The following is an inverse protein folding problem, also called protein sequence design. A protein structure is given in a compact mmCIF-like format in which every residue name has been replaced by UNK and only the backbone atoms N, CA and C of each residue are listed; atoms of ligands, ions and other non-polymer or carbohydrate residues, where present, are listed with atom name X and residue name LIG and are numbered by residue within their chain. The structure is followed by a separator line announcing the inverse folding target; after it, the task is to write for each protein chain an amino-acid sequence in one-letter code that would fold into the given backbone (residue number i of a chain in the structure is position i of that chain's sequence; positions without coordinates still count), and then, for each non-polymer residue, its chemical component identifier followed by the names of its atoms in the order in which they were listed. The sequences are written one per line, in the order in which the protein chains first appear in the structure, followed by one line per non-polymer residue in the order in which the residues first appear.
data_IF_689864297446
#
_entry.id   IF_689864297446
#
_cell.length_a   1.000
_cell.length_b   1.000
_cell.length_c   1.000
_cell.angle_alpha   90.00
_cell.angle_beta   90.00
_cell.angle_gamma   90.00
#
_symmetry.space_group_name_H-M   'P 1'
#
loop_
_entity.id
_entity.type
_entity.pdbx_description
1 polymer ?
#
# COMPACT_ATOMS: atom_id res chain seq x y z
N UNK A 1 15.49 -5.07 1.56
CA UNK A 1 14.21 -3.66 0.68
C UNK A 1 13.96 -2.51 1.51
N UNK A 2 14.31 -1.87 2.89
CA UNK A 2 14.41 -0.85 3.53
C UNK A 2 15.24 0.37 2.91
N UNK A 3 16.41 0.25 2.32
CA UNK A 3 17.59 1.02 1.93
C UNK A 3 18.04 0.98 0.57
N UNK A 4 18.17 -0.15 -0.46
CA UNK A 4 18.24 -0.80 -1.60
C UNK A 4 18.16 0.25 -3.06
N UNK A 5 17.04 1.53 -2.74
CA UNK A 5 16.50 2.04 -3.80
C UNK A 5 16.79 3.69 -4.10
N UNK A 6 17.32 4.23 -2.90
CA UNK A 6 16.85 5.98 -2.94
C UNK A 6 17.00 6.40 -3.79
N UNK A 7 17.24 6.37 -4.94
CA UNK A 7 16.98 7.25 -6.42
C UNK A 7 15.44 6.50 -6.87
N UNK A 8 15.25 5.20 -6.55
CA UNK A 8 13.69 4.90 -7.24
C UNK A 8 12.36 5.19 -6.44
N UNK A 9 13.42 5.73 -5.15
CA UNK A 9 12.05 6.20 -4.00
C UNK A 9 11.97 7.30 -4.08
N UNK A 10 12.53 8.27 -4.16
CA UNK A 10 12.27 9.37 -4.28
C UNK A 10 11.32 10.21 -5.28
N UNK A 11 11.48 9.34 -6.75
CA UNK A 11 10.81 9.44 -8.09
C UNK A 11 8.99 9.10 -7.16
N UNK A 12 8.84 8.37 -6.74
CA UNK A 12 7.48 7.71 -6.19
C UNK A 12 7.11 8.66 -5.04
N UNK A 13 7.82 8.59 -4.29
CA UNK A 13 7.14 10.09 -3.22
C UNK A 13 6.77 11.34 -3.73
N UNK A 14 7.17 11.52 -4.82
CA UNK A 14 6.57 12.78 -5.65
C UNK A 14 4.94 12.61 -5.70
N UNK A 15 4.93 11.71 -6.19
CA UNK A 15 3.33 11.34 -7.16
C UNK A 15 2.78 11.40 -5.36
N UNK A 16 3.17 10.85 -4.59
CA UNK A 16 2.15 10.35 -3.02
C UNK A 16 2.40 12.23 -2.29
N UNK A 17 3.43 12.75 -2.15
CA UNK A 17 3.46 14.20 -2.03
C UNK A 17 2.09 14.43 -3.01
N UNK A 18 2.24 14.62 -4.08
CA UNK A 18 0.58 15.20 -5.12
C UNK A 18 -0.38 15.15 -4.35
N UNK A 19 -0.82 14.04 -3.92
CA UNK A 19 -1.76 13.06 -3.03
C UNK A 19 -2.21 14.22 -1.85
N UNK A 20 -1.03 13.88 -0.69
CA UNK A 20 -1.51 14.29 -0.08
C UNK A 20 -1.19 15.84 0.58
N UNK A 21 -0.71 16.53 -0.39
CA UNK A 21 -0.89 18.40 -0.43
C UNK A 21 -2.12 18.55 -0.92
N UNK A 22 -3.04 17.45 -1.99
CA UNK A 22 -4.24 17.72 -2.65
C UNK A 22 -5.09 17.58 -1.22
N UNK A 23 -4.91 16.24 -0.94
CA UNK A 23 -6.07 15.65 0.32
C UNK A 23 -6.04 16.99 1.29
N UNK A 24 -4.95 17.52 2.30
CA UNK A 24 -4.92 18.20 3.25
C UNK A 24 -5.07 19.72 3.56
N UNK A 25 -4.89 20.07 1.35
CA UNK A 25 -5.52 21.40 1.50
C UNK A 25 -6.95 22.00 0.87
N UNK A 26 -7.49 20.75 1.28
CA UNK A 26 -9.48 20.71 1.36
C UNK A 26 -9.49 20.96 2.46
N UNK A 27 -10.64 21.66 2.33
CA UNK A 27 -11.56 21.98 3.61
C UNK A 27 -11.57 21.42 4.99
N UNK A 28 -11.20 21.71 5.66
CA UNK A 28 -11.05 20.75 7.42
C UNK A 28 -11.87 19.68 7.44
N UNK A 29 -13.39 19.58 6.92
CA UNK A 29 -14.49 18.66 7.39
C UNK A 29 -14.13 17.96 6.15
N UNK A 30 -13.59 18.06 5.15
CA UNK A 30 -13.52 17.29 4.04
C UNK A 30 -12.12 16.79 4.18
N UNK A 31 -11.14 16.62 5.16
CA UNK A 31 -9.65 16.03 5.33
C UNK A 31 -9.86 14.68 5.80
N UNK A 32 -8.86 13.41 5.39
CA UNK A 32 -8.99 12.49 6.83
C UNK A 32 -8.55 13.05 7.83
N UNK A 33 -8.74 12.67 9.17
CA UNK A 33 -8.17 13.02 10.36
C UNK A 33 -6.67 12.81 10.51
N UNK A 34 -6.05 11.93 10.19
CA UNK A 34 -4.89 11.40 9.91
C UNK A 34 -4.60 10.28 9.08
N UNK A 35 -3.69 10.09 9.45
CA UNK A 35 -2.85 9.25 8.14
C UNK A 35 -2.67 7.49 9.20
N UNK A 36 -2.93 6.24 8.77
CA UNK A 36 -2.49 5.31 9.00
C UNK A 36 -1.39 4.36 8.28
N UNK A 37 0.19 4.52 8.73
CA UNK A 37 0.61 3.19 7.59
C UNK A 37 1.12 1.80 8.09
N UNK A 38 0.11 0.77 7.02
CA UNK A 38 0.60 -0.16 7.37
C UNK A 38 1.54 -1.27 6.76
N UNK A 39 2.25 -1.59 8.11
CA UNK A 39 3.53 -2.56 7.30
C UNK A 39 4.87 -1.43 7.68
N UNK A 40 4.60 -0.32 8.81
CA UNK A 40 5.26 0.64 9.20
C UNK A 40 6.57 0.92 8.80
N UNK A 41 7.35 -0.43 9.57
CA UNK A 41 8.60 -0.85 9.28
C UNK A 41 9.74 0.34 10.26
N UNK A 42 10.31 1.15 9.90
CA UNK A 42 10.82 1.88 10.65
C UNK A 42 10.63 3.26 10.63
N UNK A 43 9.69 3.32 10.09
CA UNK A 43 8.73 4.47 10.56
C UNK A 43 9.00 5.95 9.84
N UNK A 44 9.76 5.79 8.86
CA UNK A 44 10.44 6.73 7.82
C UNK A 44 9.44 7.42 7.13
N UNK A 45 8.66 6.59 6.26
CA UNK A 45 7.21 6.93 5.53
C UNK A 45 5.71 7.92 5.97
N UNK A 46 5.84 7.26 7.46
CA UNK A 46 5.14 8.33 8.29
C UNK A 46 5.76 9.72 8.79
N UNK A 47 6.82 9.89 8.47
CA UNK A 47 7.83 10.37 8.96
C UNK A 47 7.95 12.21 7.94
N UNK A 48 7.80 11.14 6.64
CA UNK A 48 7.72 11.95 5.54
C UNK A 48 6.18 12.93 5.29
N UNK A 49 5.55 11.70 5.19
CA UNK A 49 4.07 12.22 4.93
C UNK A 49 4.03 13.41 6.09
N UNK A 50 4.07 13.39 7.42
CA UNK A 50 3.99 13.95 8.24
C UNK A 50 4.40 15.62 7.26
N UNK A 51 6.01 15.60 7.61
CA UNK A 51 6.88 16.60 7.03
C UNK A 51 5.79 17.20 6.01
N UNK A 52 5.58 16.72 4.69
CA UNK A 52 4.61 17.26 3.86
C UNK A 52 4.02 17.74 3.90
N UNK A 53 2.66 17.42 5.20
CA UNK A 53 1.68 17.99 6.22
C UNK A 53 2.07 19.51 6.45
N UNK A 54 3.07 18.87 7.40
CA UNK A 54 3.27 20.21 8.47
C UNK A 54 3.41 21.22 7.81
N UNK A 55 5.05 21.13 6.55
CA UNK A 55 5.26 22.47 5.92
C UNK A 55 4.63 23.04 4.55
N UNK A 56 3.99 21.83 3.79
CA UNK A 56 3.20 21.96 2.14
C UNK A 56 1.57 22.15 2.35
N UNK A 57 1.03 22.33 3.49
CA UNK A 57 0.03 22.13 3.60
C UNK A 57 -0.85 23.13 4.66
N UNK A 58 -2.17 23.62 4.12
CA UNK A 58 -3.22 24.31 4.86
C UNK A 58 -3.20 23.74 6.36
N UNK A 59 -3.56 22.70 6.61
CA UNK A 59 -3.73 21.81 7.75
C UNK A 59 -2.56 21.87 8.46
N UNK A 60 -1.36 21.50 7.75
CA UNK A 60 0.33 21.92 8.73
C UNK A 60 0.24 23.30 9.61
N UNK A 61 -0.85 24.39 9.06
CA UNK A 61 -1.03 25.54 10.03
C UNK A 61 -1.84 25.80 10.76
N UNK A 62 -2.83 24.42 11.18
CA UNK A 62 -3.71 24.30 12.17
C UNK A 62 -3.86 23.05 12.94
N UNK A 63 -2.56 22.24 12.96
CA UNK A 63 -2.42 21.44 13.77
C UNK A 63 -2.60 21.68 15.28
N UNK A 64 -1.96 22.66 15.57
CA UNK A 64 -2.95 23.26 17.16
C UNK A 64 -3.88 22.33 17.46
N UNK A 65 -5.31 23.12 16.95
CA UNK A 65 -6.68 23.13 16.74
C UNK A 65 -7.24 21.99 15.90
N UNK A 66 -6.39 21.08 15.21
CA UNK A 66 -6.76 20.22 14.40
C UNK A 66 -5.89 19.25 13.72
N UNK A 67 -5.50 18.22 15.31
CA UNK A 67 -4.12 17.52 15.22
C UNK A 67 -4.29 16.55 14.58
N UNK A 68 -3.18 15.80 13.88
CA UNK A 68 -3.40 14.64 13.19
C UNK A 68 -3.16 13.05 13.69
N UNK A 69 -4.25 12.27 13.58
CA UNK A 69 -4.07 11.32 13.98
C UNK A 69 -3.38 10.01 13.31
N UNK A 70 -1.78 10.34 13.42
CA UNK A 70 -0.90 9.45 13.14
C UNK A 70 -0.63 8.27 13.76
N UNK A 71 -0.66 7.11 12.61
CA UNK A 71 -1.13 5.58 13.01
C UNK A 71 0.50 4.73 12.11
N UNK A 72 0.61 3.97 13.05
CA UNK A 72 2.02 3.09 12.42
C UNK A 72 1.81 1.81 12.66
N UNK A 73 1.33 0.48 12.06
CA UNK A 73 0.86 -0.63 12.43
C UNK A 73 1.66 -1.43 11.75
N UNK A 74 2.17 -2.59 12.39
CA UNK A 74 3.34 -3.85 11.69
C UNK A 74 2.89 -4.79 12.53
N UNK A 75 2.85 -6.04 11.81
CA UNK A 75 3.01 -7.09 12.24
C UNK A 75 4.03 -7.35 12.78
N UNK A 76 5.05 -6.87 13.23
CA UNK A 76 6.55 -7.42 13.48
C UNK A 76 7.29 -6.82 14.77
N UNK A 77 7.00 -6.96 15.84
CA UNK A 77 7.11 -6.58 17.29
C UNK A 77 8.69 -5.65 16.87
N UNK A 78 9.41 -6.22 16.58
CA UNK A 78 10.73 -5.16 16.17
C UNK A 78 10.71 -4.07 15.44
N UNK A 79 10.43 -4.18 14.27
CA UNK A 79 9.52 -2.98 13.35
C UNK A 79 9.44 -1.80 14.36
N UNK A 80 8.06 -2.13 15.22
CA UNK A 80 7.39 -1.48 15.91
C UNK A 80 8.25 -0.73 17.17
N UNK A 81 9.30 -0.99 17.74
CA UNK A 81 10.32 -0.68 18.55
C UNK A 81 10.66 0.67 17.87
N UNK A 82 11.69 -0.23 16.56
CA UNK A 82 12.46 0.93 15.87
C UNK A 82 11.03 2.18 15.71
N UNK A 83 10.17 1.63 14.92
CA UNK A 83 9.81 3.06 14.21
C UNK A 83 8.92 3.78 15.79
N UNK A 84 8.56 3.39 16.86
CA UNK A 84 8.84 4.03 18.23
C UNK A 84 9.63 4.99 18.48
N UNK A 85 10.77 4.34 18.55
CA UNK A 85 12.31 4.93 18.85
C UNK A 85 12.36 6.39 17.85
N UNK A 86 12.29 6.12 16.34
CA UNK A 86 12.48 7.41 15.34
C UNK A 86 11.65 8.48 15.54
N UNK A 87 9.86 8.07 15.36
CA UNK A 87 9.15 9.16 15.83
C UNK A 87 9.43 9.63 16.95
N UNK A 88 9.63 9.20 17.97
CA UNK A 88 10.05 9.89 19.37
C UNK A 88 11.09 10.72 18.93
N UNK A 89 12.40 10.09 18.40
CA UNK A 89 13.89 11.05 17.75
C UNK A 89 13.16 12.35 17.12
N UNK A 90 12.02 12.53 16.06
CA UNK A 90 11.68 12.86 15.42
C UNK A 90 10.40 14.23 15.86
N UNK A 91 10.72 13.88 17.08
CA UNK A 91 9.45 14.75 17.88
C UNK A 91 7.93 14.55 17.28
N UNK A 92 7.64 13.52 16.96
CA UNK A 92 6.11 13.06 15.90
C UNK A 92 5.45 12.37 17.04
N UNK A 93 4.72 12.30 17.34
CA UNK A 93 3.27 11.73 18.36
C UNK A 93 2.29 11.00 17.44
N UNK A 94 2.62 9.60 17.04
CA UNK A 94 1.89 8.40 16.56
C UNK A 94 1.77 7.45 17.53
N UNK A 95 0.02 6.77 17.34
CA UNK A 95 0.31 5.54 18.10
C UNK A 95 0.74 4.71 17.08
N UNK A 96 1.69 3.54 17.59
CA UNK A 96 2.08 2.76 17.12
C UNK A 96 2.06 1.04 17.44
N UNK A 97 1.38 0.19 16.51
CA UNK A 97 0.21 -0.80 17.34
C UNK A 97 0.37 -2.15 15.94
N UNK A 98 -0.27 -3.49 17.11
CA UNK A 98 0.59 -4.53 16.18
C UNK A 98 -0.72 -4.22 15.07
N UNK A 99 -0.36 -5.01 13.85
CA UNK A 99 -1.72 -5.19 12.62
C UNK A 99 -0.86 -5.78 11.75
N UNK A 100 -1.83 -6.80 10.85
CA UNK A 100 -1.28 -7.89 9.85
C UNK A 100 -2.31 -6.87 8.82
N UNK A 101 -1.87 -7.03 7.91
CA UNK A 101 -2.94 -6.63 6.21
C UNK A 101 -3.68 -7.06 6.30
N UNK A 102 -3.49 -8.70 6.77
CA UNK A 102 -4.83 -9.67 6.30
C UNK A 102 -5.68 -9.38 7.48
N UNK A 103 -5.98 -8.17 7.92
CA UNK A 103 -6.49 -8.50 9.60
C UNK A 103 -7.03 -7.13 9.55
N UNK A 104 -8.05 -6.21 8.58
CA UNK A 104 -8.08 -4.77 8.39
C UNK A 104 -8.75 -4.81 9.78
N UNK A 105 -9.75 -6.05 9.86
CA UNK A 105 -11.34 -6.19 11.00
C UNK A 105 -10.48 -5.87 12.59
N UNK A 106 -9.58 -6.80 12.55
CA UNK A 106 -8.84 -6.58 14.13
C UNK A 106 -8.25 -5.25 14.13
N UNK A 107 -7.31 -4.86 13.04
CA UNK A 107 -6.55 -3.20 13.54
C UNK A 107 -7.94 -2.09 13.64
N UNK A 108 -9.19 -2.21 12.68
CA UNK A 108 -9.97 -1.21 13.08
C UNK A 108 -10.62 -1.24 14.27
N UNK A 109 -10.77 -2.38 14.72
CA UNK A 109 -11.39 -2.72 16.09
C UNK A 109 -10.10 -2.14 17.58
N UNK A 110 -9.19 -2.78 17.29
CA UNK A 110 -8.26 -2.49 17.95
C UNK A 110 -8.19 -0.54 18.29
N UNK A 111 -8.19 0.12 16.82
CA UNK A 111 -7.93 1.41 17.18
C UNK A 111 -8.64 2.02 17.57
N UNK A 112 -10.21 1.60 17.91
CA UNK A 112 -11.62 1.63 17.88
C UNK A 112 -11.46 1.31 19.22
N UNK A 113 -10.94 0.55 19.83
CA UNK A 113 -11.23 0.39 21.65
C UNK A 113 -10.15 0.98 22.18
N UNK A 114 -8.87 0.93 22.08
CA UNK A 114 -7.97 1.22 22.43
C UNK A 114 -7.74 3.50 22.31
N UNK A 115 -7.94 3.70 21.59
CA UNK A 115 -7.89 4.83 20.93
C UNK A 115 -9.01 6.10 20.37
N UNK A 116 -10.17 5.40 20.22
CA UNK A 116 -11.63 5.66 19.83
C UNK A 116 -11.08 6.32 18.53
N UNK A 117 -10.32 5.95 17.58
CA UNK A 117 -10.24 6.39 16.28
C UNK A 117 -10.80 4.90 15.10
N UNK A 118 -11.52 5.73 14.26
CA UNK A 118 -11.93 5.27 13.28
C UNK A 118 -11.10 4.83 11.73
N UNK A 119 -10.82 3.73 11.64
CA UNK A 119 -9.77 3.42 10.32
C UNK A 119 -10.38 4.63 9.49
N UNK A 120 -11.83 4.11 9.34
CA UNK A 120 -12.48 4.92 8.01
C UNK A 120 -12.32 6.26 8.12
N UNK A 121 -11.91 6.79 9.31
CA UNK A 121 -11.20 8.40 9.04
C UNK A 121 -9.95 8.96 8.69
N UNK A 122 -8.98 7.95 8.58
CA UNK A 122 -7.51 7.98 8.10
C UNK A 122 -7.52 7.74 6.81
N UNK A 123 -6.89 8.75 6.51
CA UNK A 123 -5.70 8.28 4.81
C UNK A 123 -4.93 6.78 5.08
N UNK A 124 -5.56 5.78 4.60
CA UNK A 124 -4.57 4.63 4.41
C UNK A 124 -3.47 4.69 3.60
N UNK A 125 -2.00 4.24 4.09
CA UNK A 125 -0.98 4.63 3.27
C UNK A 125 0.02 2.88 3.25
N UNK A 126 -0.03 2.20 2.30
CA UNK A 126 1.70 1.05 2.56
C UNK A 126 2.35 1.31 1.15
N UNK A 127 3.62 0.80 1.80
CA UNK A 127 4.67 0.45 0.23
C UNK A 127 4.81 -0.64 0.89
N UNK A 128 4.37 -1.45 -1.12
CA UNK A 128 5.24 -2.68 -1.35
C UNK A 128 4.63 -3.75 -0.49
N UNK A 129 3.75 -3.51 -0.05
CA UNK A 129 3.14 -4.68 0.79
C UNK A 129 2.27 -5.77 0.96
N UNK A 130 1.39 -5.31 -0.19
CA UNK A 130 -0.24 -6.57 -0.64
C UNK A 130 0.65 -7.49 -1.57
N UNK A 131 1.13 -7.36 -2.29
CA UNK A 131 2.23 -8.56 -3.07
C UNK A 131 2.91 -9.61 -1.87
N UNK A 132 2.82 -9.22 -0.56
CA UNK A 132 3.87 -10.02 0.06
C UNK A 132 2.67 -10.56 1.77
N UNK A 133 1.74 -10.18 1.36
CA UNK A 133 0.53 -10.64 2.38
C UNK A 133 0.85 -11.93 2.48
N UNK A 134 0.67 -12.58 3.94
CA UNK A 134 0.29 -14.34 3.98
C UNK A 134 -0.89 -14.95 2.74
N UNK A 135 -0.24 -16.12 2.62
CA UNK A 135 -1.27 -16.47 1.29
C UNK A 135 -2.46 -17.04 2.64
N UNK A 136 -4.01 -16.81 1.59
CA UNK A 136 -5.03 -17.08 2.09
C UNK A 136 -5.36 -17.80 1.27
N UNK A 137 -5.89 -19.01 0.99
CA UNK A 137 -6.67 -19.80 -0.56
C UNK A 137 -8.21 -18.86 -0.69
N UNK A 138 -8.93 -18.58 -1.45
CA UNK A 138 -10.52 -17.63 -1.65
C UNK A 138 -11.24 -18.51 -1.17
N UNK A 139 -12.13 -18.07 -0.43
CA UNK A 139 -13.31 -18.95 0.16
C UNK A 139 -13.92 -18.96 -0.92
N UNK A 140 -14.48 -17.75 -2.13
CA UNK A 140 -15.07 -17.97 -3.01
C UNK A 140 -14.34 -17.89 -4.22
N UNK A 141 -13.94 -19.02 -4.86
CA UNK A 141 -13.49 -19.14 -6.13
C UNK A 141 -14.98 -18.76 -7.49
N UNK A 142 -14.31 -17.79 -8.43
CA UNK A 142 -15.04 -17.61 -9.51
C UNK A 142 -14.35 -18.33 -10.45
N UNK A 143 -14.89 -18.23 -11.91
CA UNK A 143 -15.03 -18.89 -13.26
C UNK A 143 -14.12 -17.60 -13.79
N UNK A 144 -13.19 -16.95 -13.09
CA UNK A 144 -12.49 -16.21 -14.23
C UNK A 144 -11.31 -16.52 -14.87
N UNK A 145 -11.04 -16.35 -15.68
CA UNK A 145 -10.15 -16.77 -16.65
C UNK A 145 -8.79 -15.22 -16.46
N UNK A 146 -7.67 -16.05 -15.51
CA UNK A 146 -6.60 -14.71 -15.30
C UNK A 146 -5.97 -14.49 -16.79
N UNK A 147 -5.64 -13.35 -16.79
CA UNK A 147 -4.67 -12.48 -17.57
C UNK A 147 -3.62 -12.46 -17.24
N UNK A 148 -3.02 -12.91 -15.74
CA UNK A 148 -1.73 -12.70 -15.49
C UNK A 148 -0.95 -14.04 -15.97
N UNK A 149 0.65 -13.58 -16.37
CA UNK A 149 1.07 -14.26 -17.21
C UNK A 149 2.34 -14.75 -15.58
N UNK A 150 2.09 -14.30 -14.76
CA UNK A 150 2.92 -14.69 -13.53
C UNK A 150 2.82 -16.16 -12.71
N UNK A 151 3.88 -16.45 -11.95
CA UNK A 151 3.87 -18.04 -11.73
C UNK A 151 3.90 -17.71 -10.23
N UNK A 152 2.96 -18.32 -9.09
CA UNK A 152 3.02 -18.24 -7.84
C UNK A 152 3.05 -19.50 -7.32
N UNK A 153 3.98 -19.72 -6.38
CA UNK A 153 3.98 -21.02 -5.54
C UNK A 153 3.04 -20.36 -4.08
N UNK A 154 2.87 -21.20 -2.78
CA UNK A 154 3.00 -21.03 -1.26
C UNK A 154 3.62 -22.57 -0.94
N UNK A 155 4.39 -22.68 0.03
CA UNK A 155 5.25 -23.75 0.66
C UNK A 155 5.48 -24.88 -0.60
N UNK A 156 5.70 -24.04 -1.43
CA UNK A 156 6.46 -25.03 -2.71
C UNK A 156 5.22 -26.14 -3.92
N UNK A 157 4.25 -25.49 -3.44
CA UNK A 157 2.93 -26.01 -4.24
C UNK A 157 2.87 -25.04 -5.48
N UNK A 158 2.75 -24.85 -6.40
CA UNK A 158 2.24 -24.11 -7.67
C UNK A 158 0.94 -23.68 -7.11
N UNK A 159 0.73 -22.29 -7.58
CA UNK A 159 -0.97 -21.92 -7.69
C UNK A 159 -1.31 -21.70 -9.22
N UNK A 160 -2.78 -21.71 -9.14
CA UNK A 160 -3.39 -21.39 -10.17
C UNK A 160 -3.71 -19.93 -10.33
N UNK A 161 -3.76 -19.41 -11.25
CA UNK A 161 -3.51 -17.83 -11.31
C UNK A 161 -4.73 -17.28 -11.10
N UNK A 162 -5.91 -18.16 -11.17
CA UNK A 162 -7.45 -17.88 -11.13
C UNK A 162 -7.48 -17.33 -9.63
N UNK A 163 -6.86 -18.16 -8.78
CA UNK A 163 -7.24 -18.39 -7.14
C UNK A 163 -6.57 -17.03 -6.76
N UNK A 164 -4.94 -16.99 -7.50
CA UNK A 164 -4.39 -15.34 -6.38
C UNK A 164 -4.96 -14.47 -7.38
N UNK A 165 -5.53 -14.41 -8.15
CA UNK A 165 -6.67 -12.93 -8.38
C UNK A 165 -7.82 -13.21 -7.66
N UNK A 166 -8.82 -13.84 -7.04
CA UNK A 166 -9.29 -14.16 -6.78
C UNK A 166 -9.47 -13.84 -4.80
N UNK A 167 -8.06 -14.77 -4.33
CA UNK A 167 -7.54 -14.12 -3.05
C UNK A 167 -7.12 -12.76 -3.08
N UNK A 168 -6.74 -12.23 -4.15
CA UNK A 168 -6.55 -10.23 -4.11
C UNK A 168 -7.85 -9.77 -3.87
N UNK A 169 -8.34 -10.21 -4.73
CA UNK A 169 -9.99 -9.57 -4.81
C UNK A 169 -10.65 -9.85 -2.98
N UNK A 170 -10.41 -11.12 -2.56
CA UNK A 170 -11.31 -11.05 -1.19
C UNK A 170 -10.39 -10.02 -0.22
N UNK A 171 -9.06 -10.17 -0.36
CA UNK A 171 -8.21 -9.10 0.08
C UNK A 171 -8.33 -7.88 0.14
N UNK A 172 -8.47 -6.72 -1.25
CA UNK A 172 -8.93 -5.96 -1.39
C UNK A 172 -10.14 -6.00 -0.47
N UNK A 173 -11.35 -6.41 -0.60
CA UNK A 173 -12.83 -6.38 0.14
C UNK A 173 -12.89 -6.41 1.17
N UNK A 174 -11.68 -6.58 1.90
CA UNK A 174 -11.77 -6.78 3.68
C UNK A 174 -11.34 -5.20 4.02
N UNK A 175 -10.52 -4.59 3.02
CA UNK A 175 -9.94 -3.68 2.86
C UNK A 175 -11.26 -2.37 2.78
N UNK A 176 -12.24 -2.24 1.86
CA UNK A 176 -12.71 -1.64 1.04
C UNK A 176 -13.47 -0.45 1.97
N UNK A 177 -14.41 -1.57 3.17
CA UNK A 177 -14.75 -0.21 4.39
C UNK A 177 -14.20 0.82 4.96
N UNK A 178 -12.59 0.44 4.86
CA UNK A 178 -12.20 1.31 6.00
C UNK A 178 -11.24 2.43 5.12
N UNK A 179 -11.38 1.89 3.64
CA UNK A 179 -10.60 3.21 2.55
C UNK A 179 -11.40 3.69 1.62
N UNK A 180 -12.21 3.22 1.44
CA UNK A 180 -13.56 3.70 0.47
C UNK A 180 -13.58 5.04 0.34
N UNK A 181 -13.41 5.88 1.69
CA UNK A 181 -13.72 7.26 1.58
C UNK A 181 -12.79 8.13 1.42
N UNK A 182 -11.32 7.49 2.50
CA UNK A 182 -9.93 9.06 2.08
C UNK A 182 -9.32 8.46 0.92
N UNK A 183 -9.56 6.80 0.91
CA UNK A 183 -8.39 6.28 -0.37
C UNK A 183 -7.97 5.32 0.88
N UNK A 184 -7.04 4.81 -0.10
CA UNK A 184 -5.88 3.74 -0.47
C UNK A 184 -4.92 4.23 -0.88
N UNK A 185 -3.57 5.10 -0.19
CA UNK A 185 -2.71 5.50 -0.96
C UNK A 185 -1.25 4.41 -1.13
N UNK A 186 -0.85 4.17 -2.25
CA UNK A 186 -0.08 2.70 -2.02
C UNK A 186 0.65 2.97 -3.31
N UNK A 187 2.28 2.29 -2.68
CA UNK A 187 3.17 1.81 -4.10
C UNK A 187 3.52 0.75 -3.61
N UNK A 188 2.65 -0.32 -5.11
CA UNK A 188 2.81 -1.43 -5.36
C UNK A 188 4.29 -1.97 -6.36
N UNK A 189 5.04 -2.97 -6.13
CA UNK A 189 5.44 -4.15 -6.81
C UNK A 189 4.55 -4.74 -7.92
N UNK A 190 5.21 -5.15 -9.18
CA UNK A 190 4.55 -5.79 -10.59
C UNK A 190 5.57 -6.62 -11.18
N UNK A 191 4.40 -7.80 -11.42
CA UNK A 191 5.55 -8.67 -12.62
C UNK A 191 5.38 -8.05 -13.62
N UNK A 192 6.20 -8.27 -15.01
CA UNK A 192 6.54 -8.14 -16.48
C UNK A 192 5.68 -9.54 -17.47
N UNK A 193 5.27 -9.13 -18.22
CA UNK A 193 4.33 -10.30 -19.51
C UNK A 193 6.63 -10.87 -19.45
N UNK A 194 6.33 -12.16 -19.49
CA UNK A 194 8.10 -12.96 -20.15
C UNK A 194 8.35 -12.02 -21.05
N UNK A 195 7.48 -12.51 -22.49
CA UNK A 195 7.68 -12.33 -23.87
C UNK A 195 8.72 -10.82 -23.91
N UNK A 196 8.02 -10.15 -23.39
CA UNK A 196 8.83 -8.68 -22.80
C UNK A 196 9.37 -8.52 -22.11
N UNK A 197 10.12 -9.04 -21.13
CA UNK A 197 11.22 -9.14 -19.79
C UNK A 197 12.45 -10.02 -20.78
N UNK A 198 12.25 -10.80 -21.61
CA UNK A 198 12.73 -11.66 -22.49
C UNK A 198 13.87 -10.96 -23.25
N UNK A 199 12.80 -9.80 -24.11
CA UNK A 199 13.23 -9.02 -24.99
C UNK A 199 13.81 -7.76 -24.66
N UNK A 200 14.28 -7.54 -23.26
CA UNK A 200 14.32 -6.26 -22.64
C UNK A 200 15.47 -6.77 -21.16
N UNK A 201 16.37 -8.15 -21.25
CA UNK A 201 17.11 -8.26 -20.69
C UNK A 201 18.49 -7.41 -20.36
N UNK A 202 18.05 -7.12 -19.46
CA UNK A 202 19.50 -6.65 -18.37
C UNK A 202 18.50 -4.71 -18.35
N UNK A 203 17.93 -4.47 -18.65
CA UNK A 203 17.48 -3.05 -18.87
C UNK A 203 15.99 -3.09 -17.73
N UNK A 204 15.59 -4.71 -17.49
CA UNK A 204 14.53 -4.53 -16.63
C UNK A 204 14.85 -5.35 -14.93
N UNK A 205 14.50 -5.23 -13.75
CA UNK A 205 14.99 -5.97 -12.53
C UNK A 205 13.95 -6.97 -12.48
N UNK A 206 12.77 -7.24 -13.74
CA UNK A 206 11.46 -7.94 -14.04
C UNK A 206 11.82 -9.51 -13.55
N UNK A 207 12.98 -10.21 -14.39
CA UNK A 207 13.73 -11.57 -14.03
C UNK A 207 14.41 -11.42 -12.24
N UNK A 208 15.12 -10.45 -12.18
CA UNK A 208 15.50 -10.96 -10.68
C UNK A 208 14.22 -10.96 -9.80
N UNK A 209 13.44 -9.76 -10.11
CA UNK A 209 11.92 -9.76 -9.16
C UNK A 209 11.32 -10.96 -9.13
N UNK A 210 10.79 -11.64 -10.36
CA UNK A 210 9.83 -12.34 -10.42
C UNK A 210 10.43 -13.97 -10.11
N UNK A 211 11.82 -13.89 -10.14
CA UNK A 211 12.52 -15.00 -9.58
C UNK A 211 12.28 -14.84 -7.97
N UNK A 212 12.71 -13.85 -7.50
CA UNK A 212 13.14 -14.09 -5.55
C UNK A 212 11.93 -13.63 -5.05
N UNK A 213 10.51 -13.11 -5.46
CA UNK A 213 9.37 -13.22 -5.27
C UNK A 213 8.81 -14.06 -5.07
N UNK A 214 8.71 -14.99 -6.11
CA UNK A 214 8.09 -16.11 -6.97
C UNK A 214 8.64 -17.21 -5.87
N UNK A 215 10.26 -17.77 -5.91
CA UNK A 215 10.61 -18.45 -4.54
C UNK A 215 10.41 -18.09 -2.86
N UNK A 216 9.93 -17.21 -2.59
CA UNK A 216 9.56 -16.85 -1.02
C UNK A 216 8.31 -16.60 -1.00
N UNK A 217 7.26 -16.76 -1.51
CA UNK A 217 5.91 -16.91 -1.41
C UNK A 217 5.13 -15.28 -1.42
N UNK A 218 5.78 -15.37 -2.76
CA UNK A 218 5.20 -13.59 -2.61
C UNK A 218 4.48 -13.57 -4.07
N UNK A 219 3.20 -12.40 -3.99
CA UNK A 219 2.39 -12.72 -4.81
C UNK A 219 2.70 -11.31 -6.00
N UNK A 220 3.35 -10.91 -6.75
CA UNK A 220 3.67 -9.89 -7.60
C UNK A 220 2.39 -10.22 -8.92
N UNK A 221 1.64 -9.43 -9.18
CA UNK A 221 0.78 -9.11 -10.37
C UNK A 221 0.62 -8.04 -11.17
N UNK A 222 0.63 -8.72 -12.48
CA UNK A 222 0.76 -7.31 -13.30
C UNK A 222 0.03 -6.08 -13.12
N UNK A 223 0.15 -4.68 -13.58
CA UNK A 223 -0.18 -3.33 -12.99
C UNK A 223 -1.79 -3.47 -13.24
N UNK A 224 -2.00 -4.47 -14.62
CA UNK A 224 -3.68 -4.17 -15.14
C UNK A 224 -4.19 -5.16 -14.55
N UNK A 225 -4.32 -6.31 -14.56
CA UNK A 225 -4.09 -7.07 -13.22
C UNK A 225 -5.37 -6.89 -12.19
N UNK A 226 -3.76 -5.98 -11.50
CA UNK A 226 -3.72 -5.43 -9.93
C UNK A 226 -4.98 -4.73 -10.04
N UNK A 227 -4.91 -3.87 -10.91
CA UNK A 227 -5.99 -2.49 -11.22
C UNK A 227 -7.27 -3.12 -11.58
N UNK A 228 -7.57 -4.14 -12.37
CA UNK A 228 -8.95 -5.04 -12.65
C UNK A 228 -9.39 -5.41 -11.68
N UNK A 229 -8.43 -6.20 -10.65
CA UNK A 229 -8.81 -6.76 -9.41
C UNK A 229 -9.45 -5.60 -8.46
N UNK A 230 -8.81 -4.41 -8.28
CA UNK A 230 -9.25 -3.50 -7.04
C UNK A 230 -10.46 -2.79 -7.83
N UNK A 231 -10.72 -2.52 -8.77
CA UNK A 231 -11.72 -2.47 -9.62
C UNK A 231 -13.08 -2.97 -8.97
N UNK A 232 -12.92 -4.59 -9.12
CA UNK A 232 -13.69 -5.74 -8.92
C UNK A 232 -14.03 -5.55 -7.08
N UNK A 233 -13.36 -5.04 -6.47
CA UNK A 233 -13.52 -5.15 -5.80
C UNK A 233 -14.22 -3.80 -4.53
N UNK A 234 -14.99 -2.63 -5.71
CA UNK A 234 -15.29 -1.68 -5.88
C UNK A 234 -13.92 -0.36 -5.28
N UNK A 235 -12.69 -0.37 -6.00
CA UNK A 235 -11.76 0.05 -5.03
C UNK A 235 -10.95 0.60 -6.09
N UNK A 236 -11.33 2.06 -6.88
CA UNK A 236 -11.14 2.60 -8.11
C UNK A 236 -9.75 3.64 -8.10
N UNK A 237 -8.61 3.34 -9.00
CA UNK A 237 -7.29 3.89 -9.06
C UNK A 237 -7.96 5.68 -9.41
N UNK A 238 -7.73 6.50 -8.68
CA UNK A 238 -7.98 7.92 -8.79
C UNK A 238 -6.80 7.74 -10.29
N UNK A 239 -7.25 8.40 -11.42
CA UNK A 239 -6.29 8.73 -13.15
C UNK A 239 -5.39 9.61 -12.99
N UNK A 240 -6.16 10.91 -11.50
CA UNK A 240 -5.14 11.74 -11.26
C UNK A 240 -3.61 11.89 -11.03
N UNK A 241 -3.83 10.53 -10.06
CA UNK A 241 -2.45 10.11 -9.45
C UNK A 241 -2.12 8.41 -9.65
N UNK A 242 -2.63 7.95 -10.34
CA UNK A 242 -1.71 6.51 -11.07
C UNK A 242 -0.87 7.04 -11.78
N UNK A 243 0.47 6.00 -11.23
CA UNK A 243 1.90 6.68 -11.96
C UNK A 243 2.05 5.12 -12.18
N UNK A 244 2.63 4.98 -13.33
CA UNK A 244 3.56 3.38 -13.71
C UNK A 244 5.10 4.23 -13.54
N UNK A 245 6.11 3.03 -13.34
CA UNK A 245 7.43 3.33 -12.94
C UNK A 245 7.99 1.62 -13.44
N UNK A 246 8.92 1.83 -14.76
CA UNK A 246 9.16 3.08 -15.93
C UNK A 246 7.86 3.33 -16.21
N UNK A 247 7.09 4.27 -17.27
CA UNK A 247 6.16 4.73 -17.57
C UNK A 247 6.29 3.79 -18.68
N UNK A 248 5.32 2.93 -18.62
CA UNK A 248 5.73 2.07 -19.94
C UNK A 248 5.11 0.51 -19.92
N UNK A 249 5.13 -0.35 -20.64
CA UNK A 249 4.75 -2.07 -20.44
C UNK A 249 5.86 -2.32 -19.51
N UNK A 250 6.95 -1.71 -19.75
CA UNK A 250 8.11 -2.41 -18.28
C UNK A 250 7.73 -2.44 -16.71
N UNK A 251 6.93 -1.33 -16.51
CA UNK A 251 6.37 -0.68 -15.54
C UNK A 251 6.60 -2.34 -14.30
N UNK A 252 7.38 -2.19 -13.92
CA UNK A 252 7.50 -3.34 -12.35
C UNK A 252 6.96 -2.68 -11.18
N UNK A 253 6.33 -1.19 -11.13
CA UNK A 253 6.36 -0.53 -9.74
C UNK A 253 5.04 0.34 -10.20
N UNK A 254 4.04 0.72 -9.04
CA UNK A 254 2.82 1.10 -8.98
C UNK A 254 2.62 2.61 -8.35
N UNK A 255 2.15 3.50 -8.55
CA UNK A 255 1.58 4.46 -7.51
C UNK A 255 -0.30 4.48 -7.37
N UNK A 256 -0.91 3.97 -6.67
CA UNK A 256 -2.39 4.36 -6.77
C UNK A 256 -2.78 5.00 -5.31
N UNK A 257 -3.75 6.10 -6.10
CA UNK A 257 -4.82 6.24 -5.01
C UNK A 257 -6.28 5.53 -5.25
N UNK A 258 -6.46 4.37 -4.24
CA UNK A 258 -7.74 3.74 -5.15
C UNK A 258 -8.75 4.13 -3.52
N UNK A 259 -10.01 4.44 -4.37
CA UNK A 259 -11.21 4.91 -3.74
C UNK A 259 -12.54 4.34 -4.03
N UNK A 260 -13.61 4.24 -3.20
CA UNK A 260 -14.82 3.77 -3.70
C UNK A 260 -15.25 5.07 -4.45
N UNK A 261 -16.58 4.61 -4.59
CA UNK A 261 -17.74 5.68 -5.57
C UNK A 261 -18.57 6.36 -4.59
#
# INVERSE_FOLDING_TARGET
NVWGSGGAHSTYFKVIDQVIIKLFNKPIEEQPKGILDMGCGNGAFIQHIFDVIEYQTARGKMLDEYPLLLVGADFNQAALKVTRANLIKADIWAKVIWGDIGRPDVLAKDLKEDYNIELKDLLNVRTFLDHNRIWESPKTITNRVSNSSGAYASLGKRLNNNLVEDSLLEHLTKWKPYVERFGLLMIELHTVHPKLVAQNIGQTPATAYDATHGYSDQYILEVEVFNKIAREAGLHPDPNYFSKFPDSDLATVSVNLLKGH
#
